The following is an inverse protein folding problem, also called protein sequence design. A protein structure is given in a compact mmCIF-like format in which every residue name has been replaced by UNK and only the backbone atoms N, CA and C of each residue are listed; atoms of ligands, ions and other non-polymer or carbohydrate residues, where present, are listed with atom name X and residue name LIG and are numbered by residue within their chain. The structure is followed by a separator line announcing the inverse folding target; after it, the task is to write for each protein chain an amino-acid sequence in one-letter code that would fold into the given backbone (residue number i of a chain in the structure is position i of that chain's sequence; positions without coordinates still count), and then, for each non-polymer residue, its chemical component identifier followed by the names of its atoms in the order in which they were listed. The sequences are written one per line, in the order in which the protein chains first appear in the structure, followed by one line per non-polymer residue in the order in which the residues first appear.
data_IF_049273639790
#
_entry.id   IF_049273639790
#
_cell.length_a   1.000
_cell.length_b   1.000
_cell.length_c   1.000
_cell.angle_alpha   90.00
_cell.angle_beta   90.00
_cell.angle_gamma   90.00
#
_symmetry.space_group_name_H-M   'P 1'
#
loop_
_entity.id
_entity.type
_entity.pdbx_description
1 polymer ?
#
# COMPACT_ATOMS: atom_id res chain seq x y z
N UNK A 1 -34.26 -2.10 11.87
CA UNK A 1 -33.02 -2.04 11.08
C UNK A 1 -31.89 -1.21 11.91
N UNK A 2 -31.45 -1.85 13.12
CA UNK A 2 -30.30 -1.21 14.16
C UNK A 2 -29.65 -0.36 14.08
N UNK A 3 -29.83 0.56 13.91
CA UNK A 3 -29.23 1.82 13.81
C UNK A 3 -27.37 1.99 13.85
N UNK A 4 -27.30 1.44 14.90
CA UNK A 4 -26.14 1.08 15.65
C UNK A 4 -25.50 0.30 15.43
N UNK A 5 -26.09 -1.05 14.98
CA UNK A 5 -25.27 -2.07 14.31
C UNK A 5 -24.90 -1.58 12.59
N UNK A 6 -25.77 -0.75 12.39
CA UNK A 6 -25.27 -0.40 10.90
C UNK A 6 -24.04 0.27 11.10
N UNK A 7 -23.89 1.23 11.56
CA UNK A 7 -22.77 2.32 11.77
C UNK A 7 -21.60 1.77 12.25
N UNK A 8 -21.70 0.32 13.03
CA UNK A 8 -20.76 -0.52 13.60
C UNK A 8 -19.61 -1.36 12.22
N UNK A 9 -21.43 -1.54 11.50
CA UNK A 9 -20.79 -2.36 10.15
C UNK A 9 -19.97 -1.12 9.09
N UNK A 10 -20.23 -0.17 8.88
CA UNK A 10 -19.41 0.53 8.10
C UNK A 10 -18.26 1.09 8.66
N UNK A 11 -18.21 1.39 9.71
CA UNK A 11 -16.74 1.77 10.43
C UNK A 11 -15.84 0.34 10.28
N UNK A 12 -16.55 -1.16 10.29
CA UNK A 12 -15.56 -1.93 9.89
C UNK A 12 -15.07 -2.23 8.23
N UNK A 13 -16.09 -1.64 7.63
CA UNK A 13 -15.78 -1.71 6.15
C UNK A 13 -15.37 -0.75 5.80
N UNK A 14 -14.86 0.18 6.55
CA UNK A 14 -14.08 1.44 6.23
C UNK A 14 -12.63 0.82 6.39
N UNK A 15 -12.57 0.23 7.37
CA UNK A 15 -11.35 -0.26 7.93
C UNK A 15 -10.61 -1.03 7.57
N UNK A 16 -11.15 -2.13 6.83
CA UNK A 16 -10.90 -3.07 6.00
C UNK A 16 -10.56 -2.83 4.71
N UNK A 17 -10.75 -1.67 4.00
CA UNK A 17 -10.75 -1.21 3.15
C UNK A 17 -9.47 -0.20 2.99
N UNK A 18 -9.55 0.54 3.96
CA UNK A 18 -8.06 1.33 4.15
C UNK A 18 -6.88 0.26 4.48
N UNK A 19 -7.07 -0.54 5.37
CA UNK A 19 -5.99 -1.75 5.40
C UNK A 19 -5.70 -2.47 4.36
N UNK A 20 -6.73 -2.68 3.28
CA UNK A 20 -6.75 -3.25 1.70
C UNK A 20 -5.67 -1.97 1.25
N UNK A 21 -5.95 -1.05 1.11
CA UNK A 21 -5.48 -0.03 0.29
C UNK A 21 -4.07 0.55 0.48
N UNK A 22 -3.70 0.38 2.09
CA UNK A 22 -2.51 0.05 2.73
C UNK A 22 -1.46 -0.54 2.41
N UNK A 23 -2.24 -2.26 2.27
CA UNK A 23 -0.88 -3.04 1.38
C UNK A 23 -0.73 -2.90 0.27
N UNK A 24 -2.08 -2.69 -0.55
CA UNK A 24 -1.27 -2.49 -2.10
C UNK A 24 -0.11 -1.27 -1.84
N UNK A 25 -0.63 0.26 -1.40
CA UNK A 25 0.51 1.23 -1.24
C UNK A 25 1.93 0.35 -0.76
N UNK A 26 2.11 -0.34 0.48
CA UNK A 26 3.31 -0.88 0.70
C UNK A 26 3.89 -2.02 0.10
N UNK A 27 3.28 -2.78 -0.93
CA UNK A 27 3.91 -2.88 -2.33
C UNK A 27 3.98 -2.64 -3.02
N UNK A 28 3.39 -1.02 -3.65
CA UNK A 28 3.83 -0.86 -4.58
C UNK A 28 5.52 0.11 -4.49
N UNK A 29 5.61 0.46 -2.92
CA UNK A 29 6.78 0.78 -2.55
C UNK A 29 8.16 -0.15 -2.70
N UNK A 30 7.68 -1.31 -2.35
CA UNK A 30 8.65 -2.26 -1.96
C UNK A 30 9.38 -2.65 -3.53
N UNK A 31 8.09 -3.10 -4.39
CA UNK A 31 8.46 -3.09 -5.72
C UNK A 31 9.27 -2.08 -6.62
N UNK A 32 8.93 -0.74 -6.12
CA UNK A 32 9.72 0.23 -6.72
C UNK A 32 11.29 0.52 -6.26
N UNK A 33 10.97 -0.26 -5.25
CA UNK A 33 12.54 0.07 -4.49
C UNK A 33 12.57 1.13 -3.76
N UNK A 34 11.41 1.87 -3.50
CA UNK A 34 11.59 3.24 -2.53
C UNK A 34 12.06 2.92 -1.05
N UNK A 35 11.40 2.21 -0.26
CA UNK A 35 11.51 1.78 1.38
C UNK A 35 13.35 1.62 0.78
N UNK A 36 14.00 0.75 0.54
CA UNK A 36 15.46 0.80 -0.08
C UNK A 36 16.18 1.83 -0.23
N UNK A 37 15.80 2.82 -0.95
CA UNK A 37 16.36 4.21 -1.19
C UNK A 37 16.21 4.91 -0.23
N UNK A 38 15.22 5.00 0.78
CA UNK A 38 14.92 5.29 2.14
C UNK A 38 16.26 5.08 3.03
N UNK A 39 16.27 3.63 2.99
CA UNK A 39 16.90 3.33 4.52
C UNK A 39 18.36 3.19 3.92
N UNK A 40 18.78 2.81 2.52
CA UNK A 40 20.33 3.36 2.19
C UNK A 40 20.71 4.86 2.67
N UNK A 41 19.51 6.00 2.73
CA UNK A 41 19.81 6.88 2.76
C UNK A 41 19.48 7.62 4.35
N UNK A 42 19.49 6.92 5.13
CA UNK A 42 18.87 7.15 6.37
C UNK A 42 17.64 8.48 6.84
N UNK A 43 17.75 9.48 6.30
CA UNK A 43 16.58 10.68 5.89
C UNK A 43 16.97 10.98 4.32
N UNK A 44 15.48 11.49 3.98
CA UNK A 44 15.85 12.05 2.62
C UNK A 44 14.57 12.75 2.60
N UNK A 45 14.73 13.45 1.52
CA UNK A 45 13.51 14.35 0.55
C UNK A 45 12.63 13.25 -0.60
N UNK A 46 11.98 13.95 -1.09
CA UNK A 46 11.19 13.22 -2.19
C UNK A 46 12.11 13.33 -3.24
N UNK A 47 12.80 14.38 -3.69
CA UNK A 47 13.88 14.35 -4.93
C UNK A 47 14.54 13.04 -4.79
N UNK A 48 15.46 13.11 -3.21
CA UNK A 48 16.16 12.33 -3.72
C UNK A 48 15.89 11.01 -3.40
N UNK A 49 15.15 10.40 -2.91
CA UNK A 49 14.62 9.22 -3.11
C UNK A 49 14.02 8.70 -4.23
N UNK A 50 13.48 9.69 -5.10
CA UNK A 50 12.67 9.99 -6.57
C UNK A 50 13.77 9.42 -7.46
N UNK A 51 15.55 10.07 -7.23
CA UNK A 51 16.13 9.87 -8.31
C UNK A 51 17.09 8.52 -8.15
N UNK A 52 16.86 8.43 -6.42
CA UNK A 52 17.59 7.11 -6.43
C UNK A 52 17.13 5.87 -6.55
N UNK A 53 15.73 5.47 -6.38
CA UNK A 53 15.16 4.47 -7.24
C UNK A 53 14.89 4.49 -8.44
N UNK A 54 14.89 5.88 -9.38
CA UNK A 54 14.75 5.63 -10.71
C UNK A 54 13.58 6.32 -11.31
N UNK A 55 12.71 6.93 -10.50
CA UNK A 55 11.18 7.13 -10.64
C UNK A 55 10.88 8.88 -10.62
N UNK A 56 9.31 8.85 -11.03
CA UNK A 56 8.64 10.45 -10.96
C UNK A 56 9.08 10.45 -10.21
N UNK A 57 9.51 11.34 -9.54
CA UNK A 57 9.14 12.73 -7.69
C UNK A 57 8.19 13.04 -8.07
N UNK A 58 7.21 13.55 -8.56
CA UNK A 58 5.86 13.87 -8.24
C UNK A 58 4.98 12.73 -7.66
N UNK A 59 4.73 11.41 -8.45
CA UNK A 59 4.03 10.62 -7.53
C UNK A 59 4.94 9.68 -6.78
N UNK A 60 5.94 10.10 -6.24
CA UNK A 60 6.79 9.47 -5.50
C UNK A 60 6.61 10.51 -4.06
N UNK A 61 6.13 12.08 -4.12
CA UNK A 61 5.85 12.40 -2.86
C UNK A 61 4.51 11.88 -2.58
N UNK A 62 3.45 11.84 -3.14
CA UNK A 62 2.29 11.62 -3.60
C UNK A 62 2.22 10.42 -2.50
N UNK A 63 3.06 9.81 -3.10
CA UNK A 63 2.76 8.09 -2.43
C UNK A 63 3.99 8.36 -1.23
N UNK A 64 4.71 9.26 -0.59
CA UNK A 64 5.52 9.44 0.37
C UNK A 64 4.57 10.03 1.77
N UNK A 65 3.63 10.82 1.22
CA UNK A 65 2.51 11.64 1.60
C UNK A 65 1.60 10.51 2.82
N UNK A 66 1.10 9.54 1.46
CA UNK A 66 0.29 8.27 2.08
C UNK A 66 1.03 7.66 3.22
N UNK A 67 2.44 7.33 3.23
CA UNK A 67 2.98 6.32 3.83
C UNK A 67 3.32 7.50 5.14
N UNK A 68 3.49 8.53 5.41
CA UNK A 68 3.41 9.48 6.35
C UNK A 68 2.56 9.44 7.20
N UNK A 69 1.05 9.36 6.37
CA UNK A 69 -0.01 9.69 6.91
C UNK A 69 -0.52 8.22 7.99
N UNK A 70 -0.09 7.09 6.80
CA UNK A 70 -0.30 5.40 7.11
C UNK A 70 0.73 5.61 8.30
N UNK A 71 1.49 6.44 9.10
CA UNK A 71 2.74 6.03 10.30
C UNK A 71 3.34 5.00 9.56
N UNK A 72 4.01 4.87 8.50
CA UNK A 72 5.01 4.08 7.59
C UNK A 72 6.08 4.74 7.51
N UNK A 73 6.55 5.93 7.80
CA UNK A 73 7.38 6.66 7.24
C UNK A 73 7.12 8.03 8.76
N UNK A 74 8.56 8.22 8.63
CA UNK A 74 8.74 9.43 10.06
C UNK A 74 8.91 10.97 9.29
N UNK A 75 8.40 11.95 9.63
CA UNK A 75 8.58 13.25 8.48
C UNK A 75 9.34 14.14 9.51
N UNK A 76 10.39 15.22 9.44
CA UNK A 76 10.66 15.80 10.22
C UNK A 76 10.12 16.87 9.54
N UNK A 77 9.64 18.21 10.18
CA UNK A 77 9.01 19.12 9.86
C UNK A 77 10.31 20.63 9.63
N UNK A 78 11.16 20.33 10.02
CA UNK A 78 12.06 21.68 10.16
C UNK A 78 13.07 21.54 9.19
N UNK A 79 12.99 20.05 8.77
CA UNK A 79 14.20 19.53 7.62
C UNK A 79 13.65 19.04 6.35
N UNK A 80 12.11 18.92 6.26
CA UNK A 80 11.49 18.22 5.18
C UNK A 80 12.11 16.91 4.92
N UNK A 81 12.49 16.28 5.86
CA UNK A 81 13.13 14.88 5.31
C UNK A 81 12.18 13.88 6.10
N UNK A 82 12.03 12.86 5.61
CA UNK A 82 11.47 11.35 5.60
C UNK A 82 12.86 10.79 6.02
N UNK A 83 12.44 9.35 6.80
CA UNK A 83 12.99 8.52 7.54
C UNK A 83 11.99 7.45 7.48
N UNK A 84 13.06 6.52 7.13
CA UNK A 84 11.89 4.83 7.58
C UNK A 84 12.35 3.97 8.78
N UNK A 85 11.59 4.19 9.79
CA UNK A 85 11.88 3.57 11.48
C UNK A 85 12.67 2.23 11.17
N UNK A 86 13.63 1.85 12.30
CA UNK A 86 14.21 1.00 12.20
C UNK A 86 13.08 -0.69 12.64
N UNK A 87 11.81 -0.50 13.34
CA UNK A 87 11.08 -1.68 13.19
C UNK A 87 10.24 -1.75 11.98
N UNK A 88 10.08 -0.78 11.20
CA UNK A 88 9.93 -1.14 9.29
C UNK A 88 11.06 -1.20 8.34
N UNK A 89 12.33 -1.04 8.52
CA UNK A 89 13.08 -1.04 8.13
C UNK A 89 13.53 -2.78 8.04
N UNK A 90 13.42 -3.56 9.51
CA UNK A 90 13.05 -5.14 9.70
C UNK A 90 11.82 -5.56 9.39
N UNK A 91 10.98 -4.60 9.05
CA UNK A 91 9.73 -5.85 8.48
C UNK A 91 9.56 -5.83 7.29
N UNK A 92 10.23 -4.60 6.05
CA UNK A 92 9.82 -4.13 4.84
C UNK A 92 11.32 -4.85 4.25
N UNK A 93 12.29 -4.80 4.71
CA UNK A 93 13.56 -5.15 3.87
C UNK A 93 14.63 -6.34 4.09
N UNK A 94 13.84 -6.96 5.43
CA UNK A 94 14.82 -8.29 5.80
C UNK A 94 13.61 -9.37 5.54
N UNK A 95 14.00 -9.84 4.58
CA UNK A 95 13.31 -11.06 3.67
C UNK A 95 13.85 -12.20 4.87
N UNK A 96 15.02 -12.35 5.44
CA UNK A 96 15.41 -13.66 6.10
C UNK A 96 15.10 -13.67 7.32
N UNK A 97 14.13 -12.60 8.07
CA UNK A 97 13.82 -12.38 9.67
C UNK A 97 12.52 -13.12 9.38
N UNK A 98 12.12 -13.37 10.54
CA UNK A 98 10.93 -13.87 11.38
C UNK A 98 9.61 -13.06 11.24
N UNK A 99 10.33 -11.94 11.13
CA UNK A 99 9.06 -10.94 11.55
C UNK A 99 8.60 -10.09 9.86
N UNK A 100 9.15 -10.58 9.08
CA UNK A 100 9.00 -10.26 7.58
C UNK A 100 7.74 -10.37 6.97
N UNK A 101 7.52 -9.03 6.68
CA UNK A 101 6.47 -9.08 5.82
C UNK A 101 6.12 -8.89 4.38
N UNK A 102 7.16 -8.81 4.40
CA UNK A 102 7.58 -9.15 2.57
C UNK A 102 7.00 -10.40 1.66
N UNK A 103 6.98 -11.15 2.27
CA UNK A 103 6.40 -12.72 1.90
C UNK A 103 4.96 -12.35 1.60
N UNK A 104 3.86 -11.92 2.54
CA UNK A 104 2.66 -11.66 2.63
C UNK A 104 2.19 -10.76 1.33
N UNK A 105 2.97 -9.21 1.40
CA UNK A 105 3.11 -8.13 0.25
C UNK A 105 2.90 -9.33 -1.05
N UNK A 106 3.97 -10.13 -1.31
CA UNK A 106 3.87 -10.90 -2.81
C UNK A 106 2.58 -11.45 -2.58
N UNK A 107 1.50 -11.67 -2.25
CA UNK A 107 0.43 -12.22 -2.41
C UNK A 107 -0.54 -10.84 -2.78
N UNK A 108 -0.56 -9.68 -2.53
CA UNK A 108 -1.15 -8.74 -2.82
C UNK A 108 -1.92 -8.61 -4.56
N UNK A 109 -1.10 -8.96 -5.59
CA UNK A 109 -1.47 -8.60 -6.58
C UNK A 109 -2.62 -9.74 -6.88
N UNK A 110 -2.10 -11.00 -6.61
CA UNK A 110 -2.85 -12.24 -6.86
C UNK A 110 -4.17 -11.42 -6.15
N UNK A 111 -4.94 -11.19 -5.13
CA UNK A 111 -6.06 -10.58 -4.70
C UNK A 111 -6.31 -10.16 -5.44
N UNK A 112 -5.97 -8.91 -5.85
CA UNK A 112 -6.21 -7.83 -7.15
C UNK A 112 -6.58 -8.26 -8.36
N UNK A 113 -6.26 -9.83 -8.78
CA UNK A 113 -6.38 -10.06 -10.37
C UNK A 113 -7.69 -11.08 -10.14
N UNK A 114 -8.02 -11.46 -8.94
CA UNK A 114 -9.35 -11.87 -8.98
C UNK A 114 -10.46 -10.84 -8.96
N UNK A 115 -10.42 -9.60 -9.14
CA UNK A 115 -11.50 -9.14 -9.37
C UNK A 115 -11.62 -8.50 -10.97
N UNK A 116 -10.52 -9.22 -11.61
CA UNK A 116 -10.47 -8.96 -13.27
C UNK A 116 -10.67 -10.78 -13.82
N UNK A 117 -10.82 -11.62 -13.06
CA UNK A 117 -11.26 -12.79 -13.77
C UNK A 117 -12.75 -12.45 -13.76
N UNK A 118 -12.86 -12.73 -15.10
CA UNK A 118 -14.11 -12.31 -15.66
C UNK A 118 -14.63 -14.32 -14.51
N UNK A 119 -16.46 -13.30 -14.27
CA UNK A 119 -16.84 -14.11 -13.10
C UNK A 119 -17.58 -14.71 -14.40
N UNK A 120 -16.72 -16.09 -15.11
CA UNK A 120 -17.78 -16.79 -16.12
C UNK A 120 -18.67 -17.60 -15.49
N UNK A 121 -19.63 -17.10 -15.23
CA UNK A 121 -21.08 -17.32 -14.97
C UNK A 121 -21.34 -17.83 -15.79
N UNK A 122 -21.91 -19.45 -16.36
CA UNK A 122 -22.57 -19.71 -17.05
C UNK A 122 -24.27 -19.96 -17.27
N UNK A 123 -24.50 -18.90 -16.03
CA UNK A 123 -26.06 -18.74 -16.05
C UNK A 123 -26.39 -17.26 -16.20
N UNK A 124 -25.13 -16.59 -16.46
CA UNK A 124 -25.83 -15.00 -17.33
C UNK A 124 -26.30 -14.77 -18.71
N UNK A 125 -27.01 -16.24 -19.01
CA UNK A 125 -27.63 -16.58 -20.64
C UNK A 125 -29.18 -15.77 -20.22
N UNK A 126 -29.62 -14.90 -19.18
CA UNK A 126 -30.66 -14.69 -19.44
C UNK A 126 -31.24 -13.58 -19.46
N UNK A 127 -29.96 -12.11 -19.74
CA UNK A 127 -30.26 -10.71 -19.92
C UNK A 127 -30.34 -10.48 -21.70
N UNK A 128 -30.60 -11.34 -22.84
CA UNK A 128 -30.86 -10.54 -23.82
C UNK A 128 -32.19 -10.56 -23.69
N UNK A 129 -32.38 -8.87 -24.04
CA UNK A 129 -33.77 -7.86 -24.17
C UNK A 129 -33.62 -8.47 -25.70
N UNK A 130 -35.94 -8.95 -25.85
CA UNK A 130 -35.86 -9.31 -27.03
C UNK A 130 -36.07 -7.75 -27.36
N UNK A 131 -36.48 -7.66 -28.92
CA UNK A 131 -36.48 -6.67 -29.14
C UNK A 131 -37.89 -6.02 -29.37
#
# INVERSE_FOLDING_TARGET
MDAKKVEACVDRLFNAMNAGMSCLNLYVGHRLGLFQALADAGSATSHDISHRAGTVERYVREWLECMTAGRYLTHDADSELLSLPEEHTAALLAPDSPSSAIGVMGWVPSFASVAVLPIENPQSRFYRLNP
#
